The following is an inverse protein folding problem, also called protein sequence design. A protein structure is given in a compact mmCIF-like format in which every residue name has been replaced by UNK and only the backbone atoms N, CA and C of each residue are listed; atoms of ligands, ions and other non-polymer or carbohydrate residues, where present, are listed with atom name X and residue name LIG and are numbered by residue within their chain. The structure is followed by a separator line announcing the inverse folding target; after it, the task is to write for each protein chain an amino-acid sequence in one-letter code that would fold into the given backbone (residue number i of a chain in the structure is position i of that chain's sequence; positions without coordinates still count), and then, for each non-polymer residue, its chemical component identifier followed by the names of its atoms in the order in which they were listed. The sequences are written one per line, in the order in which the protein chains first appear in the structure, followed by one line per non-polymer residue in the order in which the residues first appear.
data_IF_418495296131
#
_entry.id   IF_418495296131
#
_cell.length_a   1.000
_cell.length_b   1.000
_cell.length_c   1.000
_cell.angle_alpha   90.00
_cell.angle_beta   90.00
_cell.angle_gamma   90.00
#
_symmetry.space_group_name_H-M   'P 1'
#
loop_
_entity.id
_entity.type
_entity.pdbx_description
1 polymer ?
#
# COMPACT_ATOMS: atom_id res chain seq x y z
N UNK A 1 -4.10 -1.79 14.33
CA UNK A 1 -3.38 -2.18 12.87
C UNK A 1 -4.54 -3.24 11.66
N UNK A 2 -5.15 -2.64 10.54
CA UNK A 2 -6.06 -3.09 10.12
C UNK A 2 -5.60 -4.15 8.53
N UNK A 3 -5.98 -5.27 8.85
CA UNK A 3 -5.70 -5.76 7.56
C UNK A 3 -6.05 -5.94 5.96
N UNK A 4 -6.06 -5.42 5.08
CA UNK A 4 -6.32 -5.17 4.03
C UNK A 4 -6.64 -6.89 3.13
N UNK A 5 -7.60 -6.78 2.31
CA UNK A 5 -8.16 -8.00 1.81
C UNK A 5 -8.36 -8.25 0.41
N UNK A 6 -8.59 -6.81 -0.12
CA UNK A 6 -8.66 -6.81 -1.28
C UNK A 6 -8.15 -5.23 -2.28
N UNK A 7 -7.81 -5.26 -3.13
CA UNK A 7 -7.30 -3.90 -4.05
C UNK A 7 -8.56 -2.88 -3.27
N UNK A 8 -9.99 -3.11 -3.85
CA UNK A 8 -11.03 -2.18 -3.57
C UNK A 8 -10.72 -1.59 -2.03
N UNK A 9 -10.49 -2.52 -0.74
CA UNK A 9 -9.76 -2.20 0.28
C UNK A 9 -8.89 -1.17 0.45
N UNK A 10 -7.60 -1.56 -0.50
CA UNK A 10 -6.57 -0.59 -0.37
C UNK A 10 -6.63 1.10 -1.16
N UNK A 11 -7.78 0.67 -2.13
CA UNK A 11 -8.60 2.29 -2.62
C UNK A 11 -8.65 2.90 -1.40
N UNK A 12 -9.55 2.60 -0.65
CA UNK A 12 -10.49 3.24 0.24
C UNK A 12 -9.60 3.59 1.14
N UNK A 13 -8.65 2.79 1.73
CA UNK A 13 -7.31 3.16 2.73
C UNK A 13 -6.44 3.93 2.75
N UNK A 14 -6.26 3.88 1.43
CA UNK A 14 -4.89 4.79 0.20
C UNK A 14 -5.42 6.32 0.01
N UNK A 15 -6.34 6.11 -0.63
CA UNK A 15 -7.15 7.92 -0.91
C UNK A 15 -6.69 9.10 -0.01
N UNK A 16 -5.93 9.79 -0.46
CA UNK A 16 -5.15 10.60 0.15
C UNK A 16 -5.77 11.98 0.60
N UNK A 17 -5.72 12.47 1.50
CA UNK A 17 -6.09 13.09 2.95
C UNK A 17 -5.37 14.07 3.38
N UNK A 18 -5.71 15.02 2.73
CA UNK A 18 -4.69 16.48 2.85
C UNK A 18 -4.35 16.65 5.05
N UNK A 19 -5.59 16.13 5.36
CA UNK A 19 -5.45 16.44 6.90
C UNK A 19 -4.45 14.91 7.58
N UNK A 20 -4.78 13.66 7.04
CA UNK A 20 -3.73 12.58 7.14
C UNK A 20 -2.62 12.37 6.99
N UNK A 21 -2.21 12.96 5.33
CA UNK A 21 -1.03 12.32 4.80
C UNK A 21 -1.17 11.14 4.37
N UNK A 22 -0.50 10.70 4.21
CA UNK A 22 0.29 9.35 3.18
C UNK A 22 -0.43 8.13 4.19
N UNK A 23 -1.01 7.49 3.86
CA UNK A 23 -1.62 6.20 4.74
C UNK A 23 -0.35 5.16 4.56
N UNK A 24 0.40 5.18 5.91
CA UNK A 24 1.23 3.63 6.12
C UNK A 24 0.89 2.63 6.25
N UNK A 25 1.21 1.73 5.21
CA UNK A 25 1.28 0.13 5.63
C UNK A 25 2.11 -0.77 5.34
N UNK A 26 2.23 -1.61 5.59
CA UNK A 26 3.75 -3.17 5.55
C UNK A 26 2.85 -4.06 5.29
N UNK A 27 4.10 -5.27 4.48
CA UNK A 27 3.99 -6.24 4.56
C UNK A 27 4.72 -6.91 5.16
N UNK A 28 3.94 -7.89 6.16
CA UNK A 28 4.35 -9.19 6.86
C UNK A 28 4.71 -9.66 6.57
N UNK A 29 6.58 -10.22 6.83
CA UNK A 29 7.29 -11.16 6.40
C UNK A 29 7.94 -12.29 7.63
N UNK A 30 8.17 -13.14 7.20
CA UNK A 30 8.43 -14.66 7.60
C UNK A 30 9.31 -13.55 8.81
N UNK A 31 9.02 -14.59 10.61
CA UNK A 31 9.66 -14.12 11.56
C UNK A 31 9.71 -12.22 11.40
N UNK A 32 8.31 -12.09 12.05
CA UNK A 32 7.91 -10.99 12.27
C UNK A 32 8.32 -9.54 11.59
N UNK A 33 8.92 -9.86 10.63
CA UNK A 33 9.77 -8.59 9.83
C UNK A 33 8.42 -8.04 8.96
N UNK A 34 9.05 -6.30 8.95
CA UNK A 34 8.03 -5.88 8.15
C UNK A 34 8.94 -5.11 7.03
N UNK A 35 8.22 -4.91 5.40
CA UNK A 35 8.68 -4.03 4.71
C UNK A 35 7.26 -2.95 4.91
N UNK A 36 8.19 -1.70 5.33
CA UNK A 36 6.85 -0.68 5.30
C UNK A 36 7.00 0.12 3.93
N UNK A 37 5.65 0.51 4.15
CA UNK A 37 5.27 1.30 2.47
C UNK A 37 4.49 2.58 3.15
N UNK A 38 4.65 3.56 2.14
CA UNK A 38 3.58 4.37 2.12
C UNK A 38 2.73 4.85 0.97
N UNK A 39 1.86 4.94 0.60
CA UNK A 39 0.58 4.32 0.05
C UNK A 39 -0.40 5.53 -0.44
N UNK A 40 -0.16 5.94 -1.56
CA UNK A 40 -1.65 7.05 -2.28
C UNK A 40 -2.15 6.64 -3.42
N UNK A 41 -3.46 6.19 -3.09
CA UNK A 41 -4.70 5.66 -4.71
C UNK A 41 -5.09 7.60 -4.69
N UNK A 42 -4.58 8.19 -6.36
CA UNK A 42 -5.60 9.17 -6.98
C UNK A 42 -6.42 8.43 -7.63
N UNK A 43 -7.87 8.70 -7.15
CA UNK A 43 -9.39 8.07 -8.20
C UNK A 43 -9.37 9.06 -9.27
N UNK A 44 -8.76 10.29 -9.50
CA UNK A 44 -9.33 10.89 -10.93
C UNK A 44 -8.13 10.33 -11.81
N UNK A 45 -7.07 9.64 -11.86
CA UNK A 45 -6.06 8.96 -12.30
C UNK A 45 -6.27 7.24 -12.35
N UNK A 46 -6.38 6.75 -11.45
CA UNK A 46 -7.01 5.67 -10.99
C UNK A 46 -5.83 4.62 -10.60
N UNK A 47 -4.55 5.77 -10.28
CA UNK A 47 -2.80 5.49 -10.22
C UNK A 47 -2.65 5.42 -9.02
N UNK A 48 -1.52 5.00 -8.31
CA UNK A 48 -0.80 4.83 -7.34
C UNK A 48 0.62 5.44 -7.24
N UNK A 49 1.00 6.04 -6.20
CA UNK A 49 2.05 6.21 -5.54
C UNK A 49 2.57 5.22 -4.59
N UNK A 50 3.91 4.66 -4.56
CA UNK A 50 4.10 3.63 -3.27
C UNK A 50 5.73 4.19 -2.95
N UNK A 51 6.03 4.72 -1.89
CA UNK A 51 7.06 4.87 -1.05
C UNK A 51 7.64 3.43 -0.72
N UNK A 52 8.49 2.91 -1.17
CA UNK A 52 9.21 1.68 0.00
C UNK A 52 10.30 2.10 0.81
N UNK A 53 9.93 2.08 1.82
CA UNK A 53 10.67 2.68 3.20
C UNK A 53 12.40 1.75 3.31
N UNK A 54 12.02 0.36 3.06
CA UNK A 54 13.56 -0.26 2.77
C UNK A 54 14.77 -0.03 1.91
N UNK A 55 14.42 0.87 0.98
CA UNK A 55 15.44 1.40 -0.03
C UNK A 55 15.20 3.10 -0.46
N UNK A 56 14.45 3.48 -0.16
CA UNK A 56 13.74 4.63 -0.17
C UNK A 56 13.29 4.95 -1.51
N UNK A 57 13.19 3.61 -2.45
CA UNK A 57 12.62 3.92 -3.38
C UNK A 57 10.71 4.79 -4.05
N UNK A 58 11.45 5.27 -4.64
CA UNK A 58 9.37 5.92 -5.33
C UNK A 58 9.17 5.24 -6.68
N UNK A 59 8.01 4.55 -6.71
CA UNK A 59 7.37 4.50 -7.59
C UNK A 59 5.98 5.12 -7.92
N UNK A 60 6.32 5.75 -9.04
CA UNK A 60 4.77 7.04 -9.11
C UNK A 60 4.10 6.56 -10.02
N UNK A 61 2.89 6.88 -10.12
CA UNK A 61 1.83 7.05 -11.53
C UNK A 61 1.44 5.26 -11.58
N UNK A 62 1.70 4.42 -10.97
CA UNK A 62 1.49 3.05 -11.14
C UNK A 62 -0.09 3.03 -11.00
N UNK A 63 -0.47 2.31 -12.38
CA UNK A 63 -1.46 1.55 -12.88
C UNK A 63 -2.08 0.54 -11.97
N UNK A 64 -3.48 0.35 -12.09
CA UNK A 64 -4.03 -1.05 -11.48
C UNK A 64 -2.92 -2.08 -11.64
N UNK A 65 -2.94 -2.52 -13.42
CA UNK A 65 -2.43 -3.43 -13.67
C UNK A 65 -0.66 -3.43 -13.22
N UNK A 66 -0.12 -2.31 -12.60
CA UNK A 66 1.36 -2.35 -12.58
C UNK A 66 1.15 -2.60 -11.33
N UNK A 67 0.36 -2.41 -10.19
CA UNK A 67 0.14 -1.96 -8.83
C UNK A 67 0.60 -4.11 -8.73
N UNK A 68 -0.22 -4.66 -9.95
CA UNK A 68 -0.94 -5.74 -9.35
C UNK A 68 0.72 -6.99 -9.73
N UNK A 69 1.30 -6.37 -11.15
CA UNK A 69 2.54 -6.94 -11.63
C UNK A 69 3.43 -6.67 -11.29
N UNK A 70 3.63 -5.67 -11.12
CA UNK A 70 5.17 -5.14 -10.92
C UNK A 70 5.66 -5.13 -8.91
N UNK A 71 4.86 -4.65 -8.49
CA UNK A 71 4.66 -4.74 -7.01
C UNK A 71 4.39 -6.02 -6.08
N UNK A 72 4.96 -5.85 -5.03
CA UNK A 72 4.36 -6.64 -3.97
C UNK A 72 3.65 -6.98 -3.32
N UNK A 73 2.66 -5.74 -3.45
CA UNK A 73 1.52 -5.44 -2.69
C UNK A 73 0.11 -6.52 -2.38
N UNK A 74 -0.03 -6.57 -3.91
CA UNK A 74 -1.45 -7.12 -4.59
C UNK A 74 -1.65 -9.00 -4.23
N UNK A 75 -0.13 -9.40 -4.42
CA UNK A 75 0.47 -10.64 -3.76
C UNK A 75 0.25 -10.93 -2.47
N UNK A 76 0.76 -9.97 -1.66
CA UNK A 76 0.54 -9.53 -0.12
C UNK A 76 -0.49 -9.26 0.63
N UNK A 77 -1.68 -9.08 -0.12
CA UNK A 77 -2.75 -8.93 -0.02
C UNK A 77 -3.44 -10.31 -0.59
N UNK A 78 -3.47 -11.07 -1.34
CA UNK A 78 -4.17 -12.08 -1.84
C UNK A 78 -3.23 -13.53 -0.55
N UNK A 79 -2.48 -13.16 -0.38
CA UNK A 79 -1.79 -14.15 0.53
C UNK A 79 -2.48 -13.75 2.18
N UNK A 80 -3.07 -12.99 2.39
CA UNK A 80 -3.36 -11.97 4.13
C UNK A 80 -2.09 -11.43 5.02
N UNK A 81 -0.98 -11.21 4.01
CA UNK A 81 0.53 -10.46 4.71
C UNK A 81 0.20 -9.14 4.54
N UNK A 82 -0.51 -8.35 4.15
CA UNK A 82 -0.94 -6.65 4.00
C UNK A 82 -1.46 -5.95 5.12
N UNK A 83 -0.91 -4.99 5.49
CA UNK A 83 -1.85 -4.34 6.79
C UNK A 83 -1.20 -2.90 6.38
N UNK A 84 -2.72 -2.08 7.02
CA UNK A 84 -2.54 -0.79 7.27
C UNK A 84 -2.19 -0.63 9.32
N UNK A 85 -0.91 0.56 9.22
CA UNK A 85 -1.07 0.82 10.44
C UNK A 85 -1.90 1.58 10.97
N UNK A 86 -2.75 1.73 12.18
CA UNK A 86 -3.48 2.32 13.02
C UNK A 86 -3.18 3.02 13.81
N UNK A 87 -2.57 3.99 14.31
CA UNK A 87 -2.67 4.87 14.86
C UNK A 87 -4.03 5.40 15.80
N UNK A 88 -4.10 4.52 16.35
CA UNK A 88 -5.50 4.74 17.35
C UNK A 88 -4.74 5.90 18.74
#
# INVERSE_FOLDING_TARGET
MKKITSIEELKKEAIYDDRRGWAEFFILLNFNLRSSKRIIYYPDTNTFDVHNEIDDSYEEDLTEEQLINDTHIVIAIERGAFYKYDFS
#
